data_IF_240909442273
#
_entry.id   IF_240909442273
#
_cell.length_a   1.000
_cell.length_b   1.000
_cell.length_c   1.000
_cell.angle_alpha   90.00
_cell.angle_beta   90.00
_cell.angle_gamma   90.00
#
_symmetry.space_group_name_H-M   'P 1'
#
loop_
_entity.id
_entity.type
_entity.pdbx_description
1 polymer ?
#
# COMPACT_ATOMS: atom_id res chain seq x y z
N UNK A 1 -43.20 13.75 46.15
CA UNK A 1 -43.44 13.39 44.68
C UNK A 1 -42.09 14.48 44.05
N UNK A 2 -41.93 15.72 44.52
CA UNK A 2 -40.75 16.44 43.78
C UNK A 2 -39.71 16.00 43.68
N UNK A 3 -38.97 14.90 44.46
CA UNK A 3 -37.68 14.66 44.76
C UNK A 3 -37.34 13.43 43.13
N UNK A 4 -38.70 12.67 42.93
CA UNK A 4 -38.52 11.76 42.27
C UNK A 4 -38.60 12.19 40.62
N UNK A 5 -39.22 13.50 40.58
CA UNK A 5 -38.77 14.02 39.28
C UNK A 5 -37.50 14.82 38.87
N UNK A 6 -37.14 15.45 40.46
CA UNK A 6 -35.64 15.91 40.13
C UNK A 6 -34.45 14.89 39.77
N UNK A 7 -34.61 13.63 40.67
CA UNK A 7 -33.72 12.43 39.69
C UNK A 7 -33.77 12.33 38.63
N UNK A 8 -35.12 11.96 37.99
CA UNK A 8 -35.50 12.07 36.75
C UNK A 8 -34.81 12.86 35.81
N UNK A 9 -34.35 14.54 35.75
CA UNK A 9 -33.81 15.33 35.30
C UNK A 9 -32.22 15.07 35.45
N UNK A 10 -31.70 14.69 36.37
CA UNK A 10 -30.61 14.75 36.90
C UNK A 10 -29.70 13.28 35.88
N UNK A 11 -30.42 12.25 35.56
CA UNK A 11 -30.50 10.92 35.25
C UNK A 11 -30.30 11.29 33.35
N UNK A 12 -31.61 12.53 33.27
CA UNK A 12 -31.55 12.85 31.34
C UNK A 12 -30.29 13.22 31.37
N UNK A 13 -30.11 14.61 31.89
CA UNK A 13 -28.79 15.55 32.00
C UNK A 13 -27.44 14.49 32.06
N UNK A 14 -27.06 13.32 32.82
CA UNK A 14 -26.20 12.84 32.99
C UNK A 14 -26.03 11.81 31.49
N UNK A 15 -27.29 11.47 31.35
CA UNK A 15 -27.30 10.45 30.21
C UNK A 15 -27.33 11.41 28.88
N UNK A 16 -27.64 12.59 28.62
CA UNK A 16 -26.73 13.73 27.57
C UNK A 16 -25.62 13.87 27.46
N UNK A 17 -25.13 13.96 28.77
CA UNK A 17 -23.58 14.44 28.78
C UNK A 17 -22.88 13.08 28.60
N UNK A 18 -22.99 11.82 28.26
CA UNK A 18 -22.11 10.25 28.03
C UNK A 18 -22.75 10.33 27.08
N UNK A 19 -23.62 10.79 25.97
CA UNK A 19 -23.63 10.73 24.68
C UNK A 19 -22.88 11.86 24.03
N UNK A 20 -22.39 12.90 24.52
CA UNK A 20 -21.85 14.14 23.56
C UNK A 20 -20.36 13.35 24.04
N UNK A 21 -19.92 12.42 24.41
CA UNK A 21 -18.72 12.07 24.94
C UNK A 21 -18.38 10.78 24.19
N UNK A 22 -19.16 10.19 23.44
CA UNK A 22 -18.88 9.18 22.51
C UNK A 22 -18.75 10.27 20.98
N UNK A 23 -19.13 11.49 20.79
CA UNK A 23 -18.96 11.89 19.35
C UNK A 23 -17.76 12.47 18.92
N UNK A 24 -16.98 13.31 20.20
CA UNK A 24 -15.90 13.44 20.42
C UNK A 24 -14.63 12.46 20.26
N UNK A 25 -15.00 11.14 20.15
CA UNK A 25 -13.83 9.58 20.00
C UNK A 25 -13.75 9.38 18.28
N UNK A 26 -14.44 10.03 17.54
CA UNK A 26 -14.43 9.45 16.15
C UNK A 26 -13.42 10.53 15.54
N UNK A 27 -12.15 9.61 15.58
CA UNK A 27 -11.05 10.95 14.75
C UNK A 27 -10.74 10.79 13.59
N UNK A 28 -10.99 11.47 12.56
CA UNK A 28 -10.88 10.98 11.00
C UNK A 28 -9.20 10.41 10.70
N UNK A 29 -8.82 9.71 10.55
CA UNK A 29 -7.59 9.22 10.48
C UNK A 29 -7.35 9.51 8.73
N UNK A 30 -7.59 10.75 8.56
CA UNK A 30 -6.95 11.17 6.80
C UNK A 30 -5.68 11.63 6.98
N UNK A 31 -4.74 10.10 6.84
CA UNK A 31 -3.60 10.81 6.92
C UNK A 31 -3.30 10.77 4.99
N UNK A 32 -2.33 11.63 4.65
CA UNK A 32 -2.38 11.84 3.23
C UNK A 32 -1.90 10.82 2.59
N UNK A 33 -2.32 9.59 1.66
CA UNK A 33 -1.71 8.79 1.57
C UNK A 33 -0.30 9.15 0.31
N UNK A 34 -0.99 9.95 -0.79
CA UNK A 34 -0.13 10.79 -1.58
C UNK A 34 0.85 11.71 -1.28
N UNK A 35 2.07 11.78 -1.61
CA UNK A 35 2.65 12.68 -1.47
C UNK A 35 2.66 14.06 -1.92
N UNK A 36 2.66 15.05 -1.03
CA UNK A 36 2.24 16.50 -1.59
C UNK A 36 3.35 16.90 -2.40
N UNK A 37 3.40 17.83 -3.65
CA UNK A 37 4.61 18.56 -4.16
C UNK A 37 5.26 17.63 -5.43
N UNK A 38 4.64 16.71 -5.25
CA UNK A 38 4.90 16.05 -6.38
C UNK A 38 3.77 15.74 -7.73
N UNK A 39 4.38 15.70 -9.11
CA UNK A 39 2.97 15.79 -10.04
C UNK A 39 2.69 14.14 -10.23
N UNK A 40 2.00 13.21 -10.53
CA UNK A 40 1.39 12.24 -10.53
C UNK A 40 1.28 12.03 -12.17
N UNK A 41 1.19 11.02 -12.58
CA UNK A 41 0.90 10.70 -14.13
C UNK A 41 -0.12 10.45 -14.18
N UNK A 42 -1.11 11.30 -14.94
CA UNK A 42 -2.89 11.40 -15.34
C UNK A 42 -3.33 9.94 -15.52
N UNK A 43 -2.42 9.19 -16.66
CA UNK A 43 -2.55 8.10 -17.27
C UNK A 43 -2.73 6.82 -16.42
N UNK A 44 -1.66 6.90 -15.36
CA UNK A 44 -1.94 5.90 -14.42
C UNK A 44 -3.54 5.99 -13.60
N UNK A 45 -4.17 4.93 -13.77
CA UNK A 45 -5.34 5.40 -12.94
C UNK A 45 -5.30 5.15 -11.15
N UNK A 46 -6.46 5.85 -10.61
CA UNK A 46 -5.88 5.72 -8.99
C UNK A 46 -6.43 4.27 -8.51
N UNK A 47 -5.67 3.67 -7.48
CA UNK A 47 -6.15 3.04 -6.80
C UNK A 47 -7.91 2.65 -6.38
N UNK A 48 -8.11 3.73 -5.84
CA UNK A 48 -9.65 4.23 -5.40
C UNK A 48 -10.57 3.46 -6.33
N UNK A 49 -10.11 3.83 -8.18
CA UNK A 49 -11.07 3.45 -9.04
C UNK A 49 -11.46 2.42 -9.32
N UNK A 50 -10.43 1.45 -9.11
CA UNK A 50 -10.40 -0.19 -9.56
C UNK A 50 -10.91 -0.63 -7.75
N UNK A 51 -10.52 -0.33 -6.60
CA UNK A 51 -10.62 -1.07 -5.46
C UNK A 51 -12.10 -0.17 -5.00
N UNK A 52 -12.72 0.43 -5.52
CA UNK A 52 -13.92 1.44 -5.04
C UNK A 52 -13.93 2.04 -3.65
N UNK A 53 -12.77 1.96 -2.98
CA UNK A 53 -12.53 3.14 -1.79
C UNK A 53 -11.51 3.68 -1.49
N UNK A 54 -11.71 5.01 -0.96
CA UNK A 54 -10.17 5.27 -0.36
C UNK A 54 -9.05 4.58 0.38
N UNK A 55 -7.61 4.75 -0.17
CA UNK A 55 -7.03 4.02 0.37
C UNK A 55 -7.14 4.55 1.58
N UNK A 56 -6.37 3.56 2.75
CA UNK A 56 -6.42 3.55 4.35
C UNK A 56 -7.70 3.29 4.86
N UNK A 57 -8.72 3.37 4.34
CA UNK A 57 -10.32 3.16 4.70
C UNK A 57 -10.08 1.37 5.10
N UNK A 58 -10.19 0.92 4.24
CA UNK A 58 -10.10 -0.78 5.14
C UNK A 58 -9.16 -1.58 3.58
N UNK A 59 -8.70 -2.71 4.18
CA UNK A 59 -7.61 -3.44 3.10
C UNK A 59 -8.29 -4.26 2.23
N UNK A 60 -7.80 -3.65 0.97
CA UNK A 60 -8.48 -4.13 -0.45
C UNK A 60 -8.54 -5.46 -0.65
N UNK A 61 -9.37 -6.28 -1.13
CA UNK A 61 -9.71 -7.46 -1.85
C UNK A 61 -8.17 -7.99 -2.60
N UNK A 62 -7.93 -8.90 -2.10
CA UNK A 62 -6.54 -9.38 -3.14
C UNK A 62 -6.71 -9.33 -4.72
N UNK A 63 -8.15 -10.23 -5.33
CA UNK A 63 -8.28 -9.87 -6.92
C UNK A 63 -8.09 -8.55 -7.04
N UNK A 64 -8.69 -7.90 -6.46
CA UNK A 64 -8.86 -6.43 -6.82
C UNK A 64 -7.70 -5.44 -7.09
N UNK A 65 -6.49 -6.12 -5.86
CA UNK A 65 -5.07 -6.08 -5.87
C UNK A 65 -4.45 -6.36 -6.93
N UNK A 66 -4.66 -7.69 -7.38
CA UNK A 66 -4.18 -8.47 -8.50
C UNK A 66 -4.33 -7.63 -9.87
N UNK A 67 -5.76 -7.54 -9.80
CA UNK A 67 -6.25 -6.41 -11.14
C UNK A 67 -5.62 -4.93 -11.37
N UNK A 68 -5.78 -4.36 -9.96
CA UNK A 68 -4.99 -3.23 -10.20
C UNK A 68 -3.25 -3.36 -10.78
N UNK A 69 -2.83 -4.00 -9.87
CA UNK A 69 -1.17 -4.60 -10.51
C UNK A 69 -0.87 -5.19 -11.94
N UNK A 70 -1.94 -5.57 -12.85
CA UNK A 70 -1.85 -5.89 -13.99
C UNK A 70 -2.18 -4.55 -14.87
N UNK A 71 -3.13 -3.85 -14.42
CA UNK A 71 -3.68 -2.72 -15.00
C UNK A 71 -2.04 -1.80 -15.18
N UNK A 72 -1.52 -1.42 -14.22
CA UNK A 72 -0.56 -0.39 -14.15
C UNK A 72 0.74 -0.92 -15.03
N UNK A 73 1.26 -2.71 -14.88
CA UNK A 73 1.94 -3.35 -15.65
C UNK A 73 1.73 -2.95 -17.32
N UNK A 74 0.37 -2.93 -17.81
CA UNK A 74 0.00 -3.27 -18.70
C UNK A 74 0.22 -1.41 -19.41
N UNK A 75 0.08 -0.23 -18.52
CA UNK A 75 -0.06 1.00 -19.10
C UNK A 75 1.18 1.70 -18.23
N UNK A 76 2.18 0.86 -17.46
CA UNK A 76 3.67 1.81 -17.79
C UNK A 76 4.71 0.76 -18.23
N UNK A 77 5.73 1.57 -18.33
CA UNK A 77 7.29 0.84 -19.42
C UNK A 77 7.67 1.18 -17.94
N UNK A 78 7.65 1.14 -16.64
CA UNK A 78 8.53 0.99 -16.03
C UNK A 78 8.04 -0.46 -14.63
N UNK A 79 6.91 -1.11 -15.05
CA UNK A 79 6.18 -2.03 -14.65
C UNK A 79 6.39 -3.53 -15.12
N UNK A 80 6.76 -4.21 -15.07
CA UNK A 80 7.09 -5.22 -15.59
C UNK A 80 6.03 -6.69 -15.01
N UNK A 81 5.13 -6.84 -15.08
CA UNK A 81 4.57 -8.08 -14.41
C UNK A 81 4.40 -9.56 -15.00
N UNK A 82 4.63 -10.74 -14.27
CA UNK A 82 4.55 -12.23 -14.34
C UNK A 82 4.05 -12.58 -13.24
N UNK A 83 3.43 -13.96 -13.35
CA UNK A 83 2.63 -14.82 -12.59
C UNK A 83 3.92 -16.19 -12.47
N UNK A 84 4.30 -16.35 -11.27
CA UNK A 84 5.06 -16.93 -11.02
C UNK A 84 4.76 -18.11 -10.50
N UNK A 85 3.63 -18.29 -9.55
CA UNK A 85 3.09 -19.45 -9.07
C UNK A 85 1.79 -19.41 -8.86
N UNK A 86 0.80 -20.40 -8.53
CA UNK A 86 -0.21 -20.29 -8.05
C UNK A 86 -0.49 -20.50 -6.35
N UNK A 87 -1.21 -20.09 -5.79
CA UNK A 87 -1.79 -20.45 -4.48
C UNK A 87 -2.48 -21.99 -4.50
N UNK A 88 -2.48 -23.03 -3.40
CA UNK A 88 -3.60 -24.18 -3.30
C UNK A 88 -4.52 -24.30 -3.96
N UNK A 89 -5.31 -23.06 -3.46
CA UNK A 89 -6.42 -22.32 -4.04
C UNK A 89 -6.71 -21.60 -5.14
N UNK A 90 -5.81 -21.64 -6.35
CA UNK A 90 -5.48 -21.46 -7.70
C UNK A 90 -5.54 -20.11 -7.74
N UNK A 91 -5.21 -19.25 -6.76
CA UNK A 91 -5.18 -17.64 -6.84
C UNK A 91 -3.93 -17.23 -7.64
N UNK A 92 -3.08 -16.82 -8.38
CA UNK A 92 -2.46 -15.94 -8.77
C UNK A 92 -0.95 -15.43 -8.30
N UNK A 93 0.15 -15.74 -7.82
CA UNK A 93 1.20 -15.46 -7.22
C UNK A 93 1.78 -14.15 -8.46
N UNK A 94 1.99 -12.60 -8.21
CA UNK A 94 2.39 -12.07 -9.20
C UNK A 94 3.73 -11.56 -8.54
N UNK A 95 4.58 -11.75 -9.66
CA UNK A 95 5.57 -10.88 -9.30
C UNK A 95 5.84 -9.86 -10.17
N UNK A 96 6.06 -8.41 -9.49
CA UNK A 96 6.35 -7.27 -10.19
C UNK A 96 7.57 -6.76 -10.40
N UNK A 97 8.43 -6.57 -11.55
CA UNK A 97 9.51 -6.01 -11.49
C UNK A 97 9.36 -3.96 -11.98
N UNK A 98 9.63 -3.24 -10.88
CA UNK A 98 9.62 -1.84 -11.19
C UNK A 98 10.97 -1.50 -10.84
N UNK A 99 11.42 -0.46 -11.87
CA UNK A 99 12.27 -0.21 -12.58
C UNK A 99 12.38 1.06 -13.40
N UNK A 100 13.20 1.90 -13.52
CA UNK A 100 13.72 2.52 -15.74
C UNK A 100 13.53 1.86 -16.26
N UNK A 101 12.81 2.26 -17.39
CA UNK A 101 13.01 1.46 -18.73
C UNK A 101 14.33 1.07 -18.68
N UNK A 102 15.49 2.04 -18.64
CA UNK A 102 17.07 1.46 -18.93
C UNK A 102 17.79 0.70 -18.33
N UNK A 103 16.81 0.19 -17.29
CA UNK A 103 17.16 -0.57 -16.17
C UNK A 103 16.73 -1.90 -16.90
N UNK A 104 15.30 -2.02 -17.12
CA UNK A 104 14.94 -2.81 -17.52
C UNK A 104 15.41 -3.75 -18.58
N UNK A 105 16.23 -3.19 -19.68
CA UNK A 105 16.89 -3.26 -20.77
C UNK A 105 18.03 -4.25 -20.47
N UNK A 106 18.48 -3.64 -19.19
CA UNK A 106 20.09 -4.47 -18.52
C UNK A 106 19.57 -5.44 -16.92
N UNK A 107 18.63 -6.05 -17.41
CA UNK A 107 17.87 -6.66 -16.08
C UNK A 107 19.04 -8.01 -15.43
N UNK A 108 19.15 -8.51 -16.48
CA UNK A 108 20.13 -9.40 -16.58
C UNK A 108 21.47 -9.22 -15.89
N UNK A 109 21.78 -8.11 -16.85
CA UNK A 109 23.33 -7.63 -15.69
C UNK A 109 23.12 -7.17 -14.42
N UNK A 110 22.28 -6.59 -14.24
CA UNK A 110 21.97 -6.27 -12.95
C UNK A 110 21.54 -7.48 -11.61
N UNK A 111 20.94 -8.27 -12.11
CA UNK A 111 20.93 -9.92 -11.76
C UNK A 111 22.65 -10.20 -11.27
N UNK A 112 23.30 -10.41 -12.22
CA UNK A 112 24.16 -11.00 -12.80
C UNK A 112 25.29 -10.52 -11.78
N UNK A 113 25.40 -9.19 -11.70
CA UNK A 113 26.37 -7.93 -10.58
C UNK A 113 25.85 -8.05 -9.49
N UNK A 114 24.68 -8.20 -8.84
CA UNK A 114 23.93 -8.97 -7.65
C UNK A 114 24.53 -10.08 -6.97
N UNK A 115 24.40 -11.35 -7.87
CA UNK A 115 24.93 -12.69 -7.50
C UNK A 115 26.63 -12.32 -7.13
N UNK A 116 27.14 -11.67 -8.05
CA UNK A 116 28.48 -11.71 -7.87
C UNK A 116 28.98 -10.65 -6.64
N UNK A 117 28.02 -9.99 -5.56
CA UNK A 117 28.23 -9.03 -4.93
C UNK A 117 27.84 -10.13 -3.91
N UNK A 118 27.20 -11.43 -3.66
CA UNK A 118 26.80 -12.12 -2.87
C UNK A 118 27.98 -13.33 -2.42
N UNK A 119 28.86 -13.37 -3.53
CA UNK A 119 29.82 -14.38 -3.63
C UNK A 119 31.11 -13.45 -2.66
N UNK A 120 31.31 -14.07 -1.31
CA UNK A 120 32.76 -13.45 -0.95
C UNK A 120 34.00 -13.70 -1.64
N UNK A 121 34.04 -14.96 -2.54
CA UNK A 121 35.50 -14.99 -3.56
C UNK A 121 35.15 -14.01 -4.40
N UNK A 122 34.50 -13.57 -4.96
CA UNK A 122 34.25 -12.15 -6.15
C UNK A 122 34.47 -10.81 -5.84
N UNK A 123 34.16 -10.77 -3.89
CA UNK A 123 34.60 -9.62 -3.40
C UNK A 123 35.93 -9.43 -3.06
N UNK A 124 36.27 -9.92 -2.67
CA UNK A 124 37.88 -10.32 -2.03
C UNK A 124 38.98 -9.92 -3.74
N UNK A 125 38.26 -10.30 -5.06
CA UNK A 125 38.98 -10.53 -6.01
C UNK A 125 38.85 -8.84 -6.58
N UNK A 126 37.64 -8.31 -6.72
CA UNK A 126 37.45 -6.58 -6.60
C UNK A 126 38.27 -5.42 -6.07
N UNK A 127 38.44 -6.05 -4.61
CA UNK A 127 39.33 -5.60 -3.53
C UNK A 127 40.31 -5.26 -3.79
N UNK A 128 40.91 -6.71 -4.80
CA UNK A 128 42.51 -6.89 -5.22
C UNK A 128 42.63 -6.06 -5.76
N UNK A 129 42.06 -5.27 -6.98
CA UNK A 129 42.49 -4.66 -7.91
C UNK A 129 42.15 -3.29 -7.33
N UNK A 130 41.84 -2.87 -6.79
CA UNK A 130 41.82 -1.26 -6.02
C UNK A 130 43.01 -1.04 -5.18
N UNK A 131 43.87 -2.34 -4.46
CA UNK A 131 45.22 -2.23 -3.54
C UNK A 131 46.33 -2.81 -4.48
#
# INVERSE_FOLDING_TARGET
>A
MKSLSFLRFLFAGLLMVLVYSTGVAQESRDTPFYVEGITYDSEIPRPESIIGHPLGHRIARNDLLVQYMRTIAEISDRITGETIAHTHEGRPILALTITTPENHSRIDEIKAAHLALNDLQAIKKLLRICL
#
